data_IF_085484919902
#
_entry.id   IF_085484919902
#
_cell.length_a   1.000
_cell.length_b   1.000
_cell.length_c   1.000
_cell.angle_alpha   90.00
_cell.angle_beta   90.00
_cell.angle_gamma   90.00
#
_symmetry.space_group_name_H-M   'P 1'
#
loop_
_entity.id
_entity.type
_entity.pdbx_description
1 polymer ?
#
# COMPACT_ATOMS: atom_id res chain seq x y z
N UNK A 1 -43.41 -7.81 81.81
CA UNK A 1 -44.46 -6.82 81.58
C UNK A 1 -44.78 -6.94 80.07
N UNK A 2 -46.15 -7.16 79.76
CA UNK A 2 -47.40 -7.17 78.92
C UNK A 2 -46.71 -5.77 78.14
N UNK A 3 -47.44 -5.72 77.01
CA UNK A 3 -48.47 -5.79 76.11
C UNK A 3 -48.20 -5.14 74.66
N UNK A 4 -48.24 -6.13 73.77
CA UNK A 4 -49.14 -5.87 72.37
C UNK A 4 -49.91 -4.57 71.96
N UNK A 5 -49.89 -4.04 70.78
CA UNK A 5 -51.30 -3.25 70.12
C UNK A 5 -50.52 -2.69 68.65
N UNK A 6 -50.81 -2.72 67.39
CA UNK A 6 -51.69 -3.39 66.44
C UNK A 6 -51.80 -2.78 65.18
N UNK A 7 -51.82 -3.30 64.17
CA UNK A 7 -52.70 -3.00 62.88
C UNK A 7 -52.76 -1.63 62.18
N UNK A 8 -52.18 -2.33 61.00
CA UNK A 8 -53.61 -2.57 59.56
C UNK A 8 -52.52 -2.87 58.32
N UNK A 9 -52.75 -3.46 57.61
CA UNK A 9 -52.52 -3.31 56.10
C UNK A 9 -53.20 -3.02 54.93
N UNK A 10 -52.73 -2.59 53.72
CA UNK A 10 -53.50 -2.13 52.66
C UNK A 10 -52.74 -2.52 51.50
N UNK A 11 -52.77 -3.53 50.63
CA UNK A 11 -52.64 -3.49 49.70
C UNK A 11 -53.85 -2.54 48.34
N UNK A 12 -52.30 -1.62 47.66
CA UNK A 12 -53.21 -1.15 45.90
C UNK A 12 -51.80 -0.87 45.68
N UNK A 13 -51.59 -1.27 44.53
CA UNK A 13 -51.83 -1.65 43.09
C UNK A 13 -50.68 -1.42 42.52
N UNK A 14 -50.91 -2.53 40.80
CA UNK A 14 -50.21 -2.77 39.78
C UNK A 14 -50.00 -1.25 39.37
N UNK A 15 -49.39 -0.48 38.80
CA UNK A 15 -49.21 0.15 37.81
C UNK A 15 -48.07 0.55 36.50
N UNK A 16 -48.79 -0.26 35.28
CA UNK A 16 -47.75 -0.10 33.94
C UNK A 16 -48.07 1.33 33.35
N UNK A 17 -46.51 1.40 32.87
CA UNK A 17 -45.95 2.89 32.44
C UNK A 17 -44.34 3.23 32.56
N UNK A 18 -43.85 3.54 32.12
CA UNK A 18 -43.41 3.61 30.65
C UNK A 18 -42.31 3.35 30.24
N UNK A 19 -41.27 2.46 29.86
CA UNK A 19 -39.65 2.75 29.30
C UNK A 19 -39.57 4.11 28.71
N UNK A 20 -39.02 4.89 29.15
CA UNK A 20 -38.70 6.21 28.44
C UNK A 20 -37.20 5.35 27.57
N UNK A 21 -37.28 5.47 26.27
CA UNK A 21 -36.52 5.35 25.83
C UNK A 21 -35.38 6.07 25.66
N UNK A 22 -33.88 6.10 26.21
CA UNK A 22 -33.10 7.25 26.42
C UNK A 22 -32.45 7.17 25.01
N UNK A 23 -33.18 8.06 23.37
CA UNK A 23 -32.93 8.58 22.38
C UNK A 23 -31.24 8.73 22.72
N UNK A 24 -30.30 8.33 22.45
CA UNK A 24 -29.43 8.40 21.98
C UNK A 24 -29.02 9.79 21.28
N UNK A 25 -28.39 11.00 21.36
CA UNK A 25 -28.03 11.87 20.94
C UNK A 25 -27.57 11.86 19.35
N UNK A 26 -27.86 12.14 18.36
CA UNK A 26 -27.72 12.14 16.85
C UNK A 26 -26.31 12.85 16.65
N UNK A 27 -25.21 11.84 16.21
CA UNK A 27 -23.99 12.22 15.71
C UNK A 27 -23.92 13.97 15.04
N UNK A 28 -23.44 14.89 15.46
CA UNK A 28 -23.21 16.01 14.65
C UNK A 28 -22.58 15.57 13.69
N UNK A 29 -22.98 16.40 12.63
CA UNK A 29 -22.84 15.99 10.79
C UNK A 29 -21.32 16.01 10.51
N UNK A 30 -20.70 15.28 10.09
CA UNK A 30 -19.39 15.44 9.51
C UNK A 30 -19.34 17.05 9.08
N UNK A 31 -18.32 17.63 9.54
CA UNK A 31 -18.15 18.97 8.66
C UNK A 31 -17.84 19.15 7.39
N UNK A 32 -18.92 19.29 6.45
CA UNK A 32 -18.83 19.39 5.21
C UNK A 32 -17.31 20.26 4.42
N UNK A 33 -16.27 18.96 3.93
CA UNK A 33 -15.52 19.35 2.82
C UNK A 33 -15.37 20.62 2.61
N UNK A 34 -14.61 21.56 3.05
CA UNK A 34 -14.55 22.67 2.09
C UNK A 34 -14.49 22.67 0.29
N UNK A 35 -15.10 23.29 0.47
CA UNK A 35 -14.63 23.43 -1.29
C UNK A 35 -13.48 23.95 -2.03
N UNK A 36 -13.10 23.07 -2.69
CA UNK A 36 -11.51 22.51 -2.92
C UNK A 36 -10.80 23.67 -3.94
N UNK A 37 -11.52 24.64 -4.29
CA UNK A 37 -11.46 25.75 -5.30
C UNK A 37 -10.89 27.35 -4.91
N UNK A 38 -10.91 27.69 -3.36
CA UNK A 38 -10.63 28.71 -2.87
C UNK A 38 -9.30 29.07 -2.31
N UNK A 39 -8.58 30.14 -3.11
CA UNK A 39 -6.78 30.01 -2.22
C UNK A 39 -7.10 30.37 -0.61
N UNK A 40 -6.66 29.27 -0.08
CA UNK A 40 -6.46 29.25 1.31
C UNK A 40 -5.32 30.29 1.72
N UNK A 41 -5.11 31.15 2.36
CA UNK A 41 -3.99 31.93 2.93
C UNK A 41 -2.98 30.76 3.79
N UNK A 42 -1.77 30.81 3.71
CA UNK A 42 -1.00 29.97 3.89
C UNK A 42 -1.14 29.52 5.36
N UNK A 43 -1.40 28.45 5.64
CA UNK A 43 -1.45 28.26 6.79
C UNK A 43 -0.05 28.00 8.13
N UNK A 44 0.63 27.98 7.06
CA UNK A 44 2.78 27.29 7.45
C UNK A 44 3.32 28.41 6.55
N UNK A 45 4.00 28.64 7.02
CA UNK A 45 5.74 29.13 6.77
C UNK A 45 6.36 28.74 5.55
N UNK A 46 6.57 29.62 4.67
CA UNK A 46 7.93 29.29 3.89
C UNK A 46 7.39 29.45 2.40
N UNK A 47 8.53 29.76 1.37
CA UNK A 47 8.83 30.17 0.03
C UNK A 47 8.44 28.66 -0.97
N UNK A 48 6.89 28.85 -1.61
CA UNK A 48 6.79 27.86 -2.75
C UNK A 48 7.89 27.75 -3.93
N UNK A 49 8.36 29.02 -3.68
CA UNK A 49 9.10 29.15 -5.34
C UNK A 49 10.68 28.74 -4.77
N UNK A 50 11.31 28.70 -3.56
CA UNK A 50 12.18 27.76 -3.10
C UNK A 50 12.89 26.75 -3.42
N UNK A 51 13.00 26.29 -4.66
CA UNK A 51 13.31 24.98 -5.55
C UNK A 51 14.35 25.20 -5.74
N UNK A 52 15.17 23.39 -5.43
CA UNK A 52 16.46 23.67 -4.99
C UNK A 52 16.40 23.03 -6.67
N UNK A 53 17.39 22.93 -7.74
CA UNK A 53 18.30 22.59 -8.95
C UNK A 53 19.58 22.76 -8.73
N UNK A 54 20.14 21.48 -9.70
CA UNK A 54 21.72 21.50 -10.18
C UNK A 54 22.15 19.80 -9.87
N UNK A 55 21.88 18.92 -9.71
CA UNK A 55 22.06 17.64 -9.64
C UNK A 55 22.07 16.64 -10.67
N UNK A 56 21.94 16.86 -11.99
CA UNK A 56 22.00 16.93 -13.55
C UNK A 56 21.81 17.89 -13.72
N UNK A 57 22.97 18.15 -15.12
CA UNK A 57 22.86 19.64 -15.47
C UNK A 57 23.12 19.25 -16.80
N UNK A 58 23.23 18.51 -17.48
CA UNK A 58 23.15 17.75 -18.64
C UNK A 58 22.21 16.81 -19.48
N UNK A 59 21.65 16.70 -19.97
CA UNK A 59 20.96 15.03 -20.13
C UNK A 59 22.04 14.00 -20.79
N UNK A 60 21.27 12.98 -20.86
CA UNK A 60 22.27 11.72 -21.32
C UNK A 60 22.98 11.95 -22.81
N UNK A 61 24.28 11.97 -22.89
CA UNK A 61 25.27 11.98 -24.41
C UNK A 61 24.15 10.80 -25.23
N UNK A 62 24.21 11.55 -26.33
CA UNK A 62 23.81 11.11 -27.21
C UNK A 62 24.26 9.10 -27.96
N UNK A 63 25.64 9.13 -28.16
CA UNK A 63 25.88 7.67 -27.47
C UNK A 63 25.73 6.66 -26.54
N UNK A 64 26.01 7.34 -25.49
CA UNK A 64 25.58 7.06 -24.44
C UNK A 64 23.93 6.21 -23.94
N UNK A 65 23.27 6.94 -24.74
CA UNK A 65 21.72 6.38 -25.00
C UNK A 65 22.12 5.80 -25.71
N UNK A 66 22.30 5.63 -27.00
CA UNK A 66 22.35 4.01 -28.33
C UNK A 66 22.97 2.95 -27.75
N UNK A 67 24.30 3.13 -26.80
CA UNK A 67 24.60 2.01 -26.41
C UNK A 67 23.90 1.52 -24.89
N UNK A 68 23.12 1.91 -24.43
CA UNK A 68 22.13 1.66 -23.69
C UNK A 68 21.10 1.08 -24.11
N UNK A 69 20.67 1.54 -24.79
CA UNK A 69 19.00 1.37 -26.24
C UNK A 69 19.47 -0.25 -26.51
N UNK A 70 20.74 -0.69 -27.27
CA UNK A 70 21.00 -1.53 -27.88
C UNK A 70 21.65 -2.48 -27.28
N UNK A 71 21.45 -2.10 -25.72
CA UNK A 71 22.41 -3.64 -25.29
C UNK A 71 21.84 -5.03 -24.81
N UNK A 72 20.28 -4.75 -24.95
CA UNK A 72 18.94 -5.72 -25.16
C UNK A 72 19.15 -6.24 -26.68
N UNK A 73 19.56 -6.24 -27.76
CA UNK A 73 19.58 -6.38 -28.96
C UNK A 73 20.92 -6.91 -29.06
N UNK A 74 22.25 -7.45 -28.38
CA UNK A 74 23.55 -7.87 -28.48
C UNK A 74 23.07 -9.13 -29.33
N UNK A 75 22.06 -9.82 -29.07
CA UNK A 75 21.95 -11.25 -30.00
C UNK A 75 22.46 -11.43 -31.51
N UNK A 76 22.93 -12.11 -31.78
CA UNK A 76 23.13 -12.17 -33.27
C UNK A 76 22.22 -12.63 -33.96
N UNK A 77 20.62 -13.52 -33.78
CA UNK A 77 19.79 -12.78 -34.30
C UNK A 77 19.17 -12.04 -34.68
N UNK A 78 19.30 -10.77 -33.71
CA UNK A 78 19.14 -9.19 -33.98
C UNK A 78 19.90 -8.63 -35.22
N UNK A 79 20.67 -9.07 -35.88
CA UNK A 79 22.15 -8.35 -36.85
C UNK A 79 21.03 -8.23 -37.91
N UNK A 80 20.00 -8.95 -38.03
CA UNK A 80 19.07 -8.79 -39.96
C UNK A 80 18.28 -7.11 -39.38
N UNK A 81 18.16 -7.49 -38.17
CA UNK A 81 17.36 -5.92 -38.44
C UNK A 81 18.40 -4.38 -37.60
N UNK A 82 19.54 -4.30 -37.86
CA UNK A 82 20.43 -3.43 -37.24
C UNK A 82 20.00 -2.19 -38.49
N UNK A 83 19.24 -2.34 -39.46
CA UNK A 83 18.92 -1.16 -40.08
C UNK A 83 17.30 -0.43 -39.51
N UNK A 84 16.73 -1.31 -38.48
CA UNK A 84 15.19 -1.28 -38.08
C UNK A 84 15.72 -0.96 -36.70
N UNK A 85 16.66 -1.02 -35.81
CA UNK A 85 17.06 -1.04 -34.49
C UNK A 85 17.46 0.59 -35.12
N UNK A 86 18.33 0.39 -35.90
CA UNK A 86 18.56 2.71 -36.00
C UNK A 86 17.16 3.20 -36.25
N UNK A 87 16.63 3.24 -36.96
CA UNK A 87 15.27 4.04 -36.57
C UNK A 87 14.54 4.08 -35.59
N UNK A 88 14.44 2.69 -34.59
CA UNK A 88 13.69 2.76 -33.11
C UNK A 88 14.19 3.18 -32.47
N UNK A 89 15.54 3.27 -32.22
CA UNK A 89 16.41 4.34 -31.57
C UNK A 89 16.55 5.76 -31.54
N UNK A 90 16.40 6.01 -33.22
CA UNK A 90 16.36 7.75 -33.32
C UNK A 90 15.29 7.96 -33.00
N UNK A 91 13.75 6.98 -32.88
CA UNK A 91 12.74 7.26 -32.52
C UNK A 91 12.30 7.90 -30.87
N UNK A 92 12.90 6.08 -30.16
CA UNK A 92 13.34 6.49 -28.84
C UNK A 92 14.18 7.74 -28.15
N UNK A 93 15.34 8.26 -28.46
CA UNK A 93 15.85 9.50 -28.30
C UNK A 93 15.09 10.53 -28.86
N UNK A 94 14.40 10.64 -29.65
CA UNK A 94 13.58 11.98 -29.94
C UNK A 94 12.46 11.45 -28.52
N UNK A 95 11.91 10.96 -28.36
CA UNK A 95 11.03 10.57 -27.47
C UNK A 95 11.61 11.20 -25.97
N UNK A 96 12.90 10.55 -25.59
CA UNK A 96 13.46 10.99 -24.55
C UNK A 96 14.16 12.84 -24.37
N UNK A 97 14.33 12.79 -25.27
CA UNK A 97 15.03 14.46 -25.21
C UNK A 97 13.72 15.18 -25.16
N UNK A 98 12.34 14.90 -25.83
CA UNK A 98 11.27 15.90 -25.92
C UNK A 98 10.76 15.38 -24.30
N UNK A 99 11.12 14.75 -23.42
CA UNK A 99 10.33 13.82 -21.83
C UNK A 99 8.92 13.13 -22.30
N UNK A 100 8.54 12.65 -23.61
CA UNK A 100 7.51 12.44 -23.92
C UNK A 100 6.98 10.96 -23.01
N UNK A 101 6.89 11.69 -21.64
CA UNK A 101 6.97 10.39 -20.36
C UNK A 101 5.27 9.74 -20.63
N UNK A 102 4.21 10.19 -21.21
CA UNK A 102 2.89 9.98 -21.37
C UNK A 102 2.63 10.13 -22.67
N UNK A 103 2.19 9.22 -23.68
CA UNK A 103 2.37 8.81 -24.96
C UNK A 103 0.61 9.82 -25.27
N UNK A 104 -0.22 9.51 -24.83
CA UNK A 104 -1.68 9.49 -24.84
C UNK A 104 -2.48 10.40 -23.71
N UNK A 105 -2.94 11.73 -23.98
CA UNK A 105 -3.70 12.15 -23.01
C UNK A 105 -4.72 12.45 -23.13
N UNK A 106 -6.12 13.02 -22.61
CA UNK A 106 -6.99 14.00 -23.06
C UNK A 106 -6.93 14.72 -21.71
N UNK A 107 -8.25 15.44 -21.91
CA UNK A 107 -9.01 16.51 -21.11
C UNK A 107 -9.24 15.80 -19.90
N UNK A 108 -9.07 16.10 -18.29
CA UNK A 108 -9.29 15.14 -16.92
C UNK A 108 -11.06 15.95 -17.14
N UNK A 109 -11.69 16.39 -17.35
CA UNK A 109 -13.46 17.16 -17.23
C UNK A 109 -13.54 17.21 -15.88
N UNK A 110 -14.90 17.25 -15.66
CA UNK A 110 -15.72 18.06 -14.29
C UNK A 110 -15.30 16.98 -13.68
N UNK A 111 -15.11 17.51 -12.05
CA UNK A 111 -14.59 16.89 -10.67
C UNK A 111 -13.25 17.18 -10.18
N UNK A 112 -12.37 17.68 -11.77
CA UNK A 112 -11.17 17.79 -11.31
C UNK A 112 -10.73 19.25 -10.89
N UNK A 113 -9.84 20.02 -10.21
CA UNK A 113 -9.19 20.83 -10.19
C UNK A 113 -9.48 21.95 -11.04
N UNK A 114 -8.52 21.18 -12.35
CA UNK A 114 -8.90 21.67 -13.83
C UNK A 114 -9.02 21.15 -14.61
N UNK A 115 -10.41 20.71 -15.22
CA UNK A 115 -10.88 20.49 -16.32
C UNK A 115 -10.25 20.33 -17.45
N UNK A 116 -9.30 21.35 -17.24
CA UNK A 116 -9.00 21.52 -19.24
C UNK A 116 -7.49 20.77 -19.02
N UNK A 117 -7.00 20.35 -18.12
CA UNK A 117 -5.85 19.56 -18.14
C UNK A 117 -5.81 18.32 -18.68
N UNK A 118 -5.00 18.11 -19.58
CA UNK A 118 -4.47 17.17 -20.39
C UNK A 118 -3.53 15.91 -19.48
N UNK A 119 -4.52 15.22 -18.68
CA UNK A 119 -4.26 14.08 -17.92
C UNK A 119 -3.48 12.90 -18.42
N UNK A 120 -3.07 12.09 -18.24
CA UNK A 120 -2.73 10.66 -18.86
C UNK A 120 -3.60 9.50 -18.92
N UNK A 121 -3.84 8.89 -19.72
CA UNK A 121 -4.84 8.08 -20.47
C UNK A 121 -4.75 6.73 -19.10
N UNK A 122 -3.24 6.33 -18.69
CA UNK A 122 -2.70 5.39 -17.94
C UNK A 122 -2.71 5.48 -16.68
N UNK A 123 -2.46 7.10 -16.33
CA UNK A 123 -2.86 7.46 -14.90
C UNK A 123 -4.60 7.36 -14.65
N UNK A 124 -5.66 7.95 -15.16
CA UNK A 124 -6.52 7.47 -15.38
C UNK A 124 -7.51 6.15 -15.19
N UNK A 125 -6.89 5.37 -15.97
CA UNK A 125 -7.46 4.03 -15.84
C UNK A 125 -7.18 3.51 -14.37
N UNK A 126 -5.51 3.61 -14.24
CA UNK A 126 -4.99 3.53 -12.78
C UNK A 126 -6.01 4.29 -11.63
N UNK A 127 -6.40 5.08 -11.36
CA UNK A 127 -7.30 5.65 -10.68
C UNK A 127 -8.58 5.12 -10.72
N UNK A 128 -9.11 4.95 -11.58
CA UNK A 128 -10.71 4.27 -11.97
C UNK A 128 -10.21 3.00 -11.54
N UNK A 129 -9.38 2.10 -11.33
CA UNK A 129 -9.12 0.48 -10.51
C UNK A 129 -8.86 0.59 -9.45
N UNK A 130 -7.89 1.62 -8.65
CA UNK A 130 -8.22 2.21 -7.52
C UNK A 130 -9.80 2.40 -6.78
N UNK A 131 -9.98 3.22 -7.23
CA UNK A 131 -11.63 3.76 -6.85
C UNK A 131 -12.67 2.51 -6.81
N UNK A 132 -12.53 1.68 -7.93
CA UNK A 132 -13.92 0.83 -8.16
C UNK A 132 -13.24 -0.36 -6.94
N UNK A 133 -11.94 -0.62 -6.81
CA UNK A 133 -11.69 -1.75 -5.83
C UNK A 133 -11.66 -0.84 -4.58
N UNK A 134 -11.84 0.26 -3.90
CA UNK A 134 -12.21 1.08 -2.61
C UNK A 134 -13.51 0.91 -2.50
N UNK A 135 -14.43 0.92 -3.28
CA UNK A 135 -16.07 1.34 -3.63
C UNK A 135 -16.37 -0.45 -3.10
N UNK A 136 -15.72 -1.43 -4.07
CA UNK A 136 -15.80 -2.87 -3.42
C UNK A 136 -15.38 -3.33 -2.19
N UNK A 137 -14.15 -2.27 -1.39
CA UNK A 137 -14.03 -2.76 -0.26
C UNK A 137 -15.09 -2.25 0.68
N UNK A 138 -15.51 -1.32 0.57
CA UNK A 138 -16.55 -0.06 1.13
C UNK A 138 -17.88 -1.07 1.02
N UNK A 139 -17.93 -1.94 0.71
CA UNK A 139 -19.62 -2.42 0.31
C UNK A 139 -19.50 -3.78 1.56
N UNK A 140 -20.43 -3.47 2.61
CA UNK A 140 -20.54 -4.41 3.38
C UNK A 140 -21.22 -5.86 2.91
N UNK A 141 -21.51 -5.93 2.03
CA UNK A 141 -22.20 -7.26 0.90
C UNK A 141 -20.83 -7.52 0.27
N UNK A 142 -19.79 -7.44 0.09
CA UNK A 142 -19.05 -8.21 -0.51
C UNK A 142 -18.12 -9.26 0.74
N UNK A 143 -17.53 -10.16 0.36
CA UNK A 143 -16.60 -11.24 0.82
C UNK A 143 -15.57 -10.07 1.59
N UNK A 144 -15.35 -10.67 2.78
CA UNK A 144 -13.90 -10.06 3.41
C UNK A 144 -12.90 -10.75 2.52
N UNK A 145 -11.81 -10.06 2.43
CA UNK A 145 -10.28 -9.63 1.61
C UNK A 145 -9.65 -10.07 1.87
N UNK A 146 -8.56 -10.40 1.79
CA UNK A 146 -7.45 -10.15 2.75
C UNK A 146 -6.29 -10.03 1.60
N UNK A 147 -5.09 -9.44 1.53
CA UNK A 147 -3.73 -9.56 0.31
C UNK A 147 -2.83 -10.49 1.28
N UNK A 148 -2.33 -11.36 0.80
CA UNK A 148 -1.42 -12.09 1.23
C UNK A 148 -0.20 -11.53 0.64
N UNK A 149 0.73 -11.05 0.83
CA UNK A 149 2.22 -10.98 0.05
C UNK A 149 3.09 -11.44 0.38
N UNK A 150 3.27 -12.89 -0.47
CA UNK A 150 4.54 -13.50 -0.34
C UNK A 150 6.22 -12.34 -1.27
N UNK A 151 6.65 -12.51 0.38
CA UNK A 151 7.82 -11.40 -0.28
C UNK A 151 9.17 -11.81 -0.52
N UNK A 152 9.21 -12.97 -1.02
CA UNK A 152 10.40 -14.30 -1.68
C UNK A 152 10.35 -13.15 -2.57
N UNK A 153 11.65 -12.62 -3.09
CA UNK A 153 12.46 -12.50 -4.52
C UNK A 153 12.99 -14.03 -5.40
N UNK A 154 12.86 -14.99 -4.77
CA UNK A 154 13.28 -16.20 -5.87
C UNK A 154 12.20 -16.91 -5.73
N UNK A 155 12.33 -18.00 -6.58
CA UNK A 155 11.44 -19.39 -6.50
C UNK A 155 11.78 -20.24 -8.11
N UNK A 156 11.48 -21.25 -7.61
CA UNK A 156 12.21 -22.47 -8.56
C UNK A 156 12.63 -22.45 -9.97
N UNK A 157 11.74 -21.37 -10.56
CA UNK A 157 12.61 -20.52 -12.35
C UNK A 157 13.79 -19.46 -11.90
N UNK A 158 13.88 -19.28 -11.07
CA UNK A 158 14.72 -18.17 -11.02
C UNK A 158 16.55 -19.00 -10.26
N UNK A 159 17.82 -18.27 -10.35
CA UNK A 159 19.04 -18.63 -9.84
C UNK A 159 18.71 -19.52 -9.14
N UNK A 160 18.05 -19.59 -7.59
CA UNK A 160 18.40 -20.71 -6.92
C UNK A 160 17.76 -22.13 -7.50
N UNK A 161 16.51 -22.43 -8.30
CA UNK A 161 15.99 -23.71 -8.54
C UNK A 161 15.26 -24.32 -7.52
N UNK A 162 15.16 -23.48 -6.47
CA UNK A 162 13.67 -24.14 -5.26
C UNK A 162 12.68 -23.25 -4.82
N UNK A 163 11.69 -23.77 -4.47
CA UNK A 163 10.96 -22.87 -4.10
C UNK A 163 10.96 -22.42 -2.45
N UNK A 164 11.04 -20.48 -2.33
CA UNK A 164 11.33 -20.30 -1.24
C UNK A 164 10.30 -20.67 0.36
N UNK A 165 10.84 -20.96 1.47
CA UNK A 165 10.42 -20.91 2.64
C UNK A 165 8.95 -20.09 2.53
N UNK A 166 8.94 -19.02 2.43
CA UNK A 166 8.37 -17.87 2.07
C UNK A 166 6.89 -18.48 1.53
N UNK A 167 7.21 -18.90 -0.09
CA UNK A 167 5.64 -19.33 -0.51
C UNK A 167 4.80 -20.70 0.33
N UNK A 168 5.69 -21.35 0.81
CA UNK A 168 5.24 -22.53 1.51
C UNK A 168 4.65 -22.18 2.83
N UNK A 169 5.10 -20.94 3.61
CA UNK A 169 4.65 -20.50 5.08
C UNK A 169 2.99 -19.31 4.61
N UNK A 170 3.40 -18.78 3.19
CA UNK A 170 2.07 -18.45 3.09
C UNK A 170 0.96 -19.11 2.40
N UNK A 171 1.40 -20.69 1.46
CA UNK A 171 0.39 -21.16 1.47
C UNK A 171 -0.64 -21.77 2.65
N UNK A 172 0.33 -22.02 3.70
CA UNK A 172 -0.32 -22.05 4.69
C UNK A 172 -0.88 -21.43 5.21
N UNK A 173 -0.86 -20.30 5.49
CA UNK A 173 -1.59 -19.39 5.65
C UNK A 173 -2.83 -18.38 5.28
N UNK A 174 -2.79 -18.98 3.78
CA UNK A 174 -4.01 -19.39 2.69
C UNK A 174 -5.15 -20.00 2.95
N UNK A 175 -4.21 -21.12 3.21
CA UNK A 175 -5.80 -22.67 3.41
C UNK A 175 -5.97 -22.08 4.95
N UNK A 176 -5.48 -21.56 5.86
CA UNK A 176 -6.18 -21.18 6.83
C UNK A 176 -6.77 -19.70 7.30
N UNK A 177 -6.83 -18.71 5.78
CA UNK A 177 -7.89 -17.79 6.02
C UNK A 177 -8.91 -18.41 5.13
N UNK A 178 -8.62 -19.02 4.12
CA UNK A 178 -10.26 -19.53 3.22
C UNK A 178 -10.71 -20.08 3.87
N UNK A 179 -10.11 -21.17 4.79
CA UNK A 179 -11.27 -22.11 5.72
C UNK A 179 -12.19 -21.11 6.64
N UNK A 180 -11.45 -19.85 7.32
CA UNK A 180 -11.95 -19.14 7.86
C UNK A 180 -13.18 -17.84 6.99
N UNK A 181 -13.23 -18.39 5.59
CA UNK A 181 -14.19 -17.37 4.85
C UNK A 181 -13.98 -16.15 4.34
N UNK A 182 -12.30 -16.15 4.33
CA UNK A 182 -11.44 -15.13 4.03
C UNK A 182 -10.84 -15.27 2.36
N UNK A 183 -11.52 -14.79 1.64
CA UNK A 183 -11.21 -14.64 -0.22
C UNK A 183 -9.69 -13.68 -0.06
N UNK A 184 -8.70 -14.49 -0.19
CA UNK A 184 -7.27 -14.91 0.05
C UNK A 184 -6.72 -14.33 -1.88
N UNK A 185 -6.56 -12.95 -1.53
CA UNK A 185 -5.73 -12.30 -3.08
C UNK A 185 -4.18 -12.67 -2.52
N UNK A 186 -3.36 -13.76 -3.69
CA UNK A 186 -2.09 -13.40 -3.38
C UNK A 186 -0.98 -13.20 -4.10
N UNK A 187 -0.40 -11.98 -3.67
CA UNK A 187 0.49 -11.69 -4.24
C UNK A 187 2.10 -12.02 -4.26
N UNK A 188 2.70 -12.57 -5.31
CA UNK A 188 3.94 -13.20 -5.30
C UNK A 188 4.77 -12.28 -5.85
N UNK A 189 5.67 -11.59 -5.04
CA UNK A 189 6.70 -10.63 -5.59
C UNK A 189 7.61 -11.48 -6.39
N UNK A 190 8.21 -12.69 -5.78
CA UNK A 190 9.04 -13.85 -6.48
C UNK A 190 8.95 -13.40 -8.30
N UNK A 191 7.85 -12.86 -8.61
CA UNK A 191 7.76 -13.14 -10.21
C UNK A 191 8.71 -11.79 -11.16
N UNK A 192 9.37 -10.71 -10.10
CA UNK A 192 9.98 -9.16 -10.41
C UNK A 192 11.05 -10.43 -10.73
N UNK A 193 11.30 -11.48 -10.75
CA UNK A 193 12.49 -12.05 -10.47
C UNK A 193 12.77 -13.07 -11.77
N UNK A 194 11.21 -13.95 -11.88
CA UNK A 194 10.79 -14.63 -13.05
C UNK A 194 10.23 -14.31 -14.22
N UNK A 195 9.66 -13.28 -14.23
CA UNK A 195 8.83 -13.17 -15.60
C UNK A 195 9.56 -11.74 -16.12
N UNK A 196 9.85 -12.11 -17.90
CA UNK A 196 10.38 -11.16 -18.14
C UNK A 196 9.91 -9.87 -18.60
N UNK A 197 10.46 -8.32 -17.85
CA UNK A 197 10.58 -7.57 -18.09
C UNK A 197 9.33 -6.53 -17.06
N UNK A 198 9.03 -7.71 -16.09
CA UNK A 198 8.18 -7.12 -15.20
C UNK A 198 9.09 -6.80 -13.98
N UNK A 199 8.42 -5.35 -14.07
CA UNK A 199 9.31 -4.22 -12.68
C UNK A 199 8.66 -3.39 -11.71
N UNK A 200 8.99 -3.60 -10.77
CA UNK A 200 8.47 -2.44 -9.91
C UNK A 200 9.86 -1.53 -9.75
N UNK A 201 9.55 -0.07 -10.65
CA UNK A 201 10.52 0.65 -10.20
C UNK A 201 10.71 1.69 -9.00
N UNK A 202 11.80 2.12 -8.72
CA UNK A 202 12.04 2.84 -7.57
C UNK A 202 11.30 3.69 -7.44
N UNK A 203 10.84 4.09 -6.36
CA UNK A 203 10.03 5.58 -5.98
C UNK A 203 10.84 6.42 -5.89
N UNK A 204 10.55 7.54 -6.53
CA UNK A 204 11.39 8.87 -7.00
C UNK A 204 11.12 9.91 -5.64
N UNK A 205 10.48 9.50 -4.64
CA UNK A 205 10.41 10.04 -3.61
C UNK A 205 9.64 11.89 -3.69
N UNK A 206 9.08 11.54 -4.50
CA UNK A 206 8.45 13.42 -4.67
C UNK A 206 7.14 13.98 -3.67
N UNK A 207 7.12 12.95 -2.62
CA UNK A 207 6.70 13.66 -1.48
C UNK A 207 7.83 14.28 -1.01
N UNK A 208 9.28 13.99 -0.62
CA UNK A 208 9.99 14.25 -0.02
C UNK A 208 10.10 16.16 -0.23
N UNK A 209 9.72 16.17 -1.50
CA UNK A 209 9.52 17.72 -1.95
C UNK A 209 8.49 19.02 -1.34
N UNK A 210 7.25 17.98 -1.81
CA UNK A 210 5.84 18.53 -0.86
C UNK A 210 4.91 16.93 -1.14
N UNK A 211 4.36 16.91 0.14
CA UNK A 211 3.22 15.10 -0.56
C UNK A 211 2.18 15.68 -1.52
N UNK A 212 1.69 16.78 -1.72
CA UNK A 212 0.67 16.91 -2.97
C UNK A 212 1.66 17.02 -4.42
N UNK A 213 3.01 16.79 -4.42
CA UNK A 213 3.90 16.03 -5.20
C UNK A 213 3.74 14.80 -5.48
N UNK A 214 3.54 14.01 -4.64
CA UNK A 214 3.26 12.31 -4.65
C UNK A 214 1.84 12.18 -5.17
N UNK A 215 1.18 11.82 -6.10
CA UNK A 215 0.13 11.53 -6.79
C UNK A 215 -0.44 10.15 -6.06
N UNK A 216 -1.71 10.10 -5.65
CA UNK A 216 -2.50 8.37 -5.49
C UNK A 216 -3.33 8.18 -6.73
N UNK A 217 -3.21 6.85 -7.39
CA UNK A 217 -1.98 6.28 -7.41
C UNK A 217 -0.88 7.10 -8.09
N UNK A 218 0.36 6.68 -7.95
CA UNK A 218 1.36 7.21 -8.38
C UNK A 218 1.70 7.61 -9.92
N UNK A 219 1.20 8.86 -10.22
CA UNK A 219 1.86 9.24 -11.77
C UNK A 219 3.12 9.08 -11.96
N UNK A 220 4.46 8.68 -11.65
CA UNK A 220 5.91 9.19 -11.99
C UNK A 220 5.89 8.05 -13.17
N UNK A 221 4.81 7.00 -12.87
CA UNK A 221 5.14 5.72 -14.14
C UNK A 221 3.36 5.31 -14.69
N UNK A 222 3.59 5.08 -15.90
CA UNK A 222 4.74 4.14 -16.42
C UNK A 222 5.74 5.58 -16.89
N UNK A 223 6.33 5.56 -17.80
CA UNK A 223 7.23 6.87 -18.19
C UNK A 223 7.86 6.62 -19.50
N UNK A 224 7.18 6.51 -20.76
CA UNK A 224 7.40 5.84 -21.66
C UNK A 224 8.82 6.77 -22.60
N UNK A 225 9.24 7.78 -22.12
CA UNK A 225 10.45 8.46 -22.89
C UNK A 225 11.46 7.65 -21.83
N UNK A 226 11.45 7.25 -20.49
CA UNK A 226 12.62 6.16 -19.84
C UNK A 226 12.61 4.64 -19.89
N UNK A 227 11.56 4.49 -20.84
CA UNK A 227 11.56 3.01 -20.93
C UNK A 227 10.24 2.44 -19.60
N UNK A 228 10.33 2.88 -19.02
CA UNK A 228 9.38 2.49 -17.31
C UNK A 228 8.09 2.27 -17.24
N UNK A 229 7.91 1.35 -18.36
CA UNK A 229 6.40 0.94 -19.12
C UNK A 229 5.97 0.07 -18.46
N UNK A 230 6.60 -0.88 -18.27
CA UNK A 230 6.21 -2.45 -17.24
C UNK A 230 6.37 -2.68 -15.94
N UNK A 231 5.85 -1.16 -15.67
CA UNK A 231 5.74 -1.27 -14.16
C UNK A 231 4.62 -1.95 -13.29
N UNK A 232 4.20 -2.74 -12.84
CA UNK A 232 3.63 -3.75 -12.19
C UNK A 232 2.57 -2.75 -10.89
N UNK A 233 2.98 -1.72 -10.55
CA UNK A 233 2.50 -1.52 -9.27
C UNK A 233 0.87 -0.55 -9.64
N UNK A 234 0.66 -0.47 -11.44
CA UNK A 234 -0.81 -0.09 -11.21
C UNK A 234 -1.64 -1.32 -10.87
N UNK A 235 -0.92 -2.50 -11.03
CA UNK A 235 -1.96 -3.43 -10.73
C UNK A 235 -2.13 -3.88 -9.20
N UNK A 236 -0.96 -3.49 -8.49
CA UNK A 236 -0.54 -3.88 -7.33
C UNK A 236 -1.27 -2.54 -6.75
N UNK A 237 -1.48 -1.29 -6.55
CA UNK A 237 -2.55 -0.31 -6.08
C UNK A 237 -3.99 -1.09 -6.36
N UNK A 238 -4.57 -1.10 -7.37
CA UNK A 238 -6.35 -1.52 -6.54
C UNK A 238 -6.58 -2.81 -5.81
N UNK A 239 -5.02 -3.78 -5.68
CA UNK A 239 -5.12 -5.14 -4.87
C UNK A 239 -4.94 -4.59 -3.22
N UNK A 240 -4.15 -3.46 -2.80
CA UNK A 240 -4.55 -2.65 -1.48
C UNK A 240 -5.39 -1.90 -1.16
N UNK A 241 -6.02 -1.52 -2.32
CA UNK A 241 -7.34 -0.34 -2.11
C UNK A 241 -8.72 -1.67 -1.90
N UNK A 242 -8.76 -3.15 -2.62
CA UNK A 242 -9.68 -3.76 -2.50
C UNK A 242 -9.23 -4.58 -0.95
N UNK A 243 -8.66 -5.12 -0.20
CA UNK A 243 -8.54 -5.67 0.70
C UNK A 243 -8.74 -4.84 2.23
N UNK A 244 -9.10 -5.68 3.17
CA UNK A 244 -9.89 -5.40 4.31
C UNK A 244 -8.35 -5.60 5.58
N UNK A 245 -7.93 -6.57 5.09
CA UNK A 245 -6.23 -6.76 5.69
C UNK A 245 -5.44 -7.29 5.19
N UNK A 246 -4.12 -7.25 5.46
CA UNK A 246 -2.85 -7.43 4.96
C UNK A 246 -2.29 -8.75 5.69
N UNK A 247 -1.70 -9.86 5.24
CA UNK A 247 -0.40 -10.21 5.30
C UNK A 247 0.92 -10.22 4.66
N UNK A 248 2.04 -9.87 5.51
CA UNK A 248 3.02 -9.57 4.21
C UNK A 248 3.94 -10.99 5.28
N UNK A 249 4.33 -12.22 4.45
CA UNK A 249 5.24 -13.01 4.39
C UNK A 249 7.02 -13.09 3.94
N UNK A 250 7.82 -12.55 4.73
CA UNK A 250 9.02 -12.39 4.41
C UNK A 250 10.30 -12.93 5.09
N UNK A 251 11.42 -13.34 4.03
CA UNK A 251 12.61 -13.34 4.37
C UNK A 251 13.40 -12.31 5.07
N UNK A 252 14.47 -12.63 5.53
CA UNK A 252 15.46 -11.21 6.18
C UNK A 252 16.54 -11.07 5.07
N UNK A 253 16.74 -9.89 4.36
CA UNK A 253 17.97 -9.58 3.42
C UNK A 253 18.83 -8.59 4.28
N UNK A 254 20.18 -9.00 5.03
CA UNK A 254 20.65 -8.41 5.55
C UNK A 254 19.96 -7.53 6.76
N UNK A 255 19.41 -7.61 7.70
CA UNK A 255 18.91 -7.06 8.13
C UNK A 255 17.54 -5.85 7.87
N UNK A 256 17.08 -6.53 6.87
CA UNK A 256 16.24 -5.61 5.89
C UNK A 256 15.10 -6.19 5.50
N UNK A 257 13.57 -5.52 5.18
CA UNK A 257 13.11 -5.95 4.31
C UNK A 257 13.87 -6.47 2.74
N UNK A 258 13.38 -7.84 2.28
CA UNK A 258 13.63 -8.30 0.59
C UNK A 258 13.65 -7.21 -0.10
N UNK A 259 14.16 -7.10 -0.89
CA UNK A 259 14.49 -5.98 -2.09
C UNK A 259 12.86 -5.20 -3.24
N UNK A 260 12.47 -6.87 -3.29
CA UNK A 260 11.14 -6.92 -4.02
C UNK A 260 10.24 -5.91 -3.15
N UNK A 261 10.06 -6.83 -2.08
CA UNK A 261 9.14 -5.94 -0.84
C UNK A 261 9.55 -4.56 -0.95
N UNK A 262 10.60 -3.89 -0.44
CA UNK A 262 11.06 -2.79 -0.14
C UNK A 262 10.51 -1.82 -1.55
N UNK A 263 10.56 -2.10 -2.66
CA UNK A 263 10.63 -1.71 -3.86
C UNK A 263 9.04 -1.23 -3.88
N UNK A 264 8.03 -2.38 -3.18
CA UNK A 264 6.50 -1.97 -3.42
C UNK A 264 6.25 -1.39 -2.17
N UNK A 265 6.52 -1.14 -0.89
CA UNK A 265 6.58 -0.45 0.13
C UNK A 265 7.26 1.64 0.15
N UNK A 266 8.10 1.36 -0.84
CA UNK A 266 8.68 3.02 -1.20
C UNK A 266 7.17 3.45 -2.09
N UNK A 267 7.13 2.63 -3.20
CA UNK A 267 5.62 3.37 -4.18
C UNK A 267 4.60 2.97 -3.47
N UNK A 268 4.25 2.67 -2.21
CA UNK A 268 3.41 2.55 -1.86
C UNK A 268 3.13 4.23 -0.48
N UNK A 269 4.05 4.93 -0.58
CA UNK A 269 4.09 6.22 0.21
C UNK A 269 3.24 6.76 -0.29
N UNK A 270 2.57 6.55 -1.62
CA UNK A 270 1.42 7.55 -2.43
C UNK A 270 0.72 7.56 -1.41
N UNK A 271 0.04 6.24 -0.78
CA UNK A 271 -1.27 5.95 -0.37
C UNK A 271 -1.24 6.66 1.16
N UNK A 272 -0.23 6.82 1.90
CA UNK A 272 -0.25 7.58 3.01
C UNK A 272 -0.82 9.13 2.86
N UNK A 273 0.12 9.94 1.93
CA UNK A 273 -0.98 11.14 1.93
C UNK A 273 -0.73 11.94 0.23
N UNK A 274 -1.04 11.05 -0.45
CA UNK A 274 -0.88 11.55 -2.12
C UNK A 274 -2.02 12.37 -2.57
N UNK A 275 -1.64 13.25 -3.58
CA UNK A 275 -2.61 13.83 -4.13
C UNK A 275 -3.62 12.81 -4.77
N UNK A 276 -5.25 12.90 -4.86
CA UNK A 276 -5.51 11.92 -5.70
C UNK A 276 -6.09 12.54 -7.08
N UNK A 277 -5.33 13.95 -7.19
CA UNK A 277 -6.04 14.84 -8.39
C UNK A 277 -4.87 15.34 -8.52
N UNK A 278 -4.08 14.78 -9.80
CA UNK A 278 -2.77 15.02 -10.33
C UNK A 278 -3.11 17.00 -11.29
N UNK A 279 -4.39 17.18 -11.31
CA UNK A 279 -4.76 18.65 -12.05
C UNK A 279 -4.42 20.26 -11.33
N UNK A 280 -4.96 19.93 -9.64
CA UNK A 280 -4.36 20.49 -8.60
C UNK A 280 -3.00 20.88 -8.56
N UNK A 281 -2.15 20.18 -9.29
CA UNK A 281 -0.64 20.59 -9.22
C UNK A 281 -0.59 20.93 -10.54
N UNK A 282 -1.11 20.54 -11.92
CA UNK A 282 -1.36 20.63 -12.89
C UNK A 282 0.16 19.82 -13.51
N UNK A 283 0.26 18.23 -12.86
CA UNK A 283 1.36 17.12 -12.77
C UNK A 283 2.38 17.14 -12.10
N UNK A 284 3.24 17.07 -12.25
CA UNK A 284 4.49 17.72 -11.30
C UNK A 284 4.64 18.88 -11.49
N UNK A 285 4.06 20.30 -10.92
CA UNK A 285 4.92 21.02 -10.52
C UNK A 285 5.08 21.42 -9.32
N UNK A 286 6.53 21.84 -8.91
CA UNK A 286 6.95 21.82 -8.03
C UNK A 286 6.16 22.62 -6.78
N UNK A 287 6.05 24.27 -7.33
CA UNK A 287 5.64 25.29 -7.09
C UNK A 287 4.38 24.92 -6.40
N UNK A 288 3.59 24.90 -7.17
CA UNK A 288 2.23 24.61 -7.08
C UNK A 288 2.03 23.59 -6.09
N UNK A 289 2.31 22.14 -6.13
CA UNK A 289 2.50 21.11 -4.95
C UNK A 289 2.91 21.90 -3.57
N UNK A 290 4.03 22.92 -3.60
CA UNK A 290 4.48 23.38 -2.66
C UNK A 290 2.96 24.26 -1.39
N UNK A 291 2.82 24.97 -2.75
CA UNK A 291 1.66 25.96 -1.99
C UNK A 291 0.53 25.57 -1.64
N UNK A 292 0.41 24.18 -1.91
CA UNK A 292 -0.82 23.72 -1.87
C UNK A 292 -0.98 22.73 -0.25
N UNK A 293 0.56 22.36 0.00
CA UNK A 293 1.14 21.68 1.30
C UNK A 293 0.85 22.95 1.89
N UNK A 294 1.68 24.42 1.85
CA UNK A 294 1.91 24.81 2.56
C UNK A 294 0.60 25.73 3.19
N UNK A 295 -0.80 25.69 2.30
CA UNK A 295 -2.02 25.92 2.61
C UNK A 295 -3.08 25.12 3.69
N UNK A 296 -2.03 24.16 3.70
CA UNK A 296 -2.48 23.26 5.36
C UNK A 296 -3.20 21.96 3.99
N UNK A 297 -2.27 20.83 3.57
CA UNK A 297 -2.93 19.69 2.90
C UNK A 297 -3.06 18.97 4.50
N UNK A 298 -3.96 17.74 3.84
CA UNK A 298 -4.90 17.34 5.00
C UNK A 298 -4.31 15.67 5.18
N UNK A 299 -3.65 15.02 4.58
CA UNK A 299 -2.81 13.65 4.29
C UNK A 299 -3.73 12.55 4.20
N UNK A 300 -4.49 12.40 3.70
CA UNK A 300 -5.66 11.12 3.79
C UNK A 300 -5.52 9.98 4.01
N UNK A 301 -4.10 9.43 4.22
CA UNK A 301 -4.30 8.13 4.64
C UNK A 301 -5.20 7.07 3.66
N UNK A 302 -5.13 6.98 2.46
CA UNK A 302 -6.16 6.59 1.41
C UNK A 302 -6.44 4.79 1.64
N UNK A 303 -5.18 4.20 2.06
CA UNK A 303 -5.75 3.07 2.90
C UNK A 303 -5.81 2.63 4.31
N UNK A 304 -5.70 3.89 4.92
CA UNK A 304 -6.17 3.64 6.64
C UNK A 304 -7.50 2.57 6.63
N UNK A 305 -7.51 2.26 7.94
CA UNK A 305 -8.19 1.20 8.64
C UNK A 305 -8.43 -0.16 7.91
N UNK A 306 -7.26 -0.40 7.51
CA UNK A 306 -7.25 -2.17 7.21
C UNK A 306 -6.58 -2.45 8.53
N UNK A 307 -6.96 -3.86 8.37
CA UNK A 307 -6.01 -4.74 9.37
C UNK A 307 -4.82 -5.34 9.11
N UNK A 308 -3.59 -5.65 9.42
CA UNK A 308 -2.60 -6.21 9.32
C UNK A 308 -1.57 -7.30 10.35
N UNK A 309 -1.68 -8.20 9.62
CA UNK A 309 -0.16 -9.75 10.17
C UNK A 309 1.00 -9.52 9.43
N UNK A 310 1.87 -10.08 10.19
CA UNK A 310 3.19 -10.24 9.70
C UNK A 310 3.80 -11.99 10.42
N UNK A 311 4.41 -11.90 8.94
CA UNK A 311 5.58 -13.26 8.92
C UNK A 311 6.47 -13.19 8.55
N UNK A 312 7.35 -12.49 9.40
CA UNK A 312 9.10 -12.59 9.19
C UNK A 312 9.72 -13.50 9.58
N UNK A 313 10.34 -14.58 8.50
CA UNK A 313 11.58 -15.63 8.96
C UNK A 313 12.38 -14.90 8.50
N UNK A 314 14.10 -15.42 9.12
CA UNK A 314 15.14 -15.59 8.52
C UNK A 314 16.00 -16.95 9.26
N UNK A 315 17.17 -16.99 8.88
CA UNK A 315 18.05 -17.95 9.29
C UNK A 315 18.64 -17.76 10.93
N UNK A 316 19.42 -16.64 10.72
CA UNK A 316 20.59 -16.44 12.14
C UNK A 316 19.79 -14.96 12.41
N UNK A 317 19.64 -14.21 12.45
CA UNK A 317 19.63 -12.58 12.38
C UNK A 317 18.50 -11.86 11.87
N UNK A 318 18.34 -10.86 12.59
CA UNK A 318 17.58 -9.73 11.59
C UNK A 318 15.91 -9.74 12.01
N UNK A 319 15.13 -10.93 12.12
CA UNK A 319 13.92 -11.15 11.80
C UNK A 319 13.44 -10.01 13.24
N UNK A 320 13.47 -9.45 14.33
CA UNK A 320 13.07 -9.08 14.93
C UNK A 320 13.04 -7.65 14.34
N UNK A 321 14.19 -7.01 13.46
CA UNK A 321 14.03 -5.69 13.27
C UNK A 321 13.71 -5.29 12.14
N UNK A 322 13.32 -5.96 11.40
CA UNK A 322 12.52 -6.18 10.05
C UNK A 322 11.03 -6.02 10.43
N UNK A 323 10.80 -6.72 11.29
CA UNK A 323 9.31 -7.03 11.72
C UNK A 323 8.79 -5.62 12.71
N UNK A 324 9.87 -5.18 13.16
CA UNK A 324 9.38 -3.84 14.11
C UNK A 324 9.19 -2.62 12.91
N UNK A 325 9.89 -2.78 11.86
CA UNK A 325 10.20 -1.64 11.11
C UNK A 325 8.86 -1.76 10.10
N UNK A 326 8.66 -3.16 9.74
CA UNK A 326 7.20 -3.01 8.70
C UNK A 326 6.01 -2.67 9.49
N UNK A 327 5.97 -3.45 10.59
CA UNK A 327 4.77 -2.57 11.34
C UNK A 327 4.55 -1.40 11.86
N UNK A 328 6.10 -0.68 12.01
CA UNK A 328 5.97 0.91 12.34
C UNK A 328 5.32 1.29 10.73
N UNK A 329 5.74 0.84 9.76
CA UNK A 329 5.75 1.03 8.30
C UNK A 329 3.95 1.47 8.38
N UNK A 330 3.31 0.07 8.43
CA UNK A 330 1.68 -0.08 8.79
C UNK A 330 1.17 0.44 9.05
N UNK A 331 1.77 0.96 10.72
CA UNK A 331 0.71 1.80 11.76
C UNK A 331 0.79 2.73 11.12
N UNK A 332 1.97 3.80 10.49
CA UNK A 332 1.97 5.05 10.08
C UNK A 332 1.11 5.34 9.00
N UNK A 333 1.12 4.13 8.16
CA UNK A 333 -0.14 4.37 7.42
C UNK A 333 -1.86 4.17 7.69
N UNK A 334 -1.69 4.22 8.95
CA UNK A 334 -3.09 4.06 9.73
C UNK A 334 -3.68 2.91 9.68
N UNK A 335 -2.77 1.55 9.12
CA UNK A 335 -3.32 0.16 9.91
C UNK A 335 -3.81 -0.25 10.99
N UNK A 336 -4.14 -1.31 11.13
CA UNK A 336 -4.48 -2.00 12.41
C UNK A 336 -4.01 -3.06 12.39
N UNK A 337 -3.11 -3.03 13.87
CA UNK A 337 -2.96 -4.20 14.15
C UNK A 337 -3.76 -5.11 14.25
N UNK A 338 -3.55 -6.58 14.23
CA UNK A 338 -4.28 -7.51 14.01
C UNK A 338 -4.04 -8.62 15.97
N UNK A 339 -2.66 -7.81 16.23
CA UNK A 339 -2.78 -8.37 17.50
C UNK A 339 -1.27 -8.88 17.66
N UNK A 340 -0.86 -9.22 18.96
CA UNK A 340 0.25 -9.48 19.36
C UNK A 340 0.54 -10.85 18.55
N UNK A 341 -0.49 -11.83 18.39
CA UNK A 341 -0.27 -12.96 17.73
C UNK A 341 0.13 -12.96 16.31
N UNK A 342 -0.20 -11.78 15.92
CA UNK A 342 -0.24 -11.69 14.08
C UNK A 342 1.29 -11.12 13.65
N UNK A 343 2.57 -10.93 14.41
CA UNK A 343 3.11 -9.90 14.45
C UNK A 343 4.35 -11.22 14.58
N UNK A 344 4.48 -12.22 13.88
CA UNK A 344 5.78 -12.79 13.90
C UNK A 344 7.11 -13.35 13.65
N UNK A 345 8.07 -13.34 13.91
CA UNK A 345 9.20 -13.24 13.94
C UNK A 345 10.01 -14.65 14.36
N UNK A 346 10.75 -15.51 13.08
CA UNK A 346 11.25 -16.90 13.91
C UNK A 346 12.31 -17.09 12.95
N UNK A 347 13.72 -17.91 13.82
CA UNK A 347 14.54 -18.19 12.83
C UNK A 347 14.14 -19.63 12.57
N UNK A 348 14.49 -20.21 11.48
CA UNK A 348 14.00 -21.28 10.52
C UNK A 348 15.29 -22.08 10.42
N UNK A 349 16.02 -23.59 11.81
CA UNK A 349 17.42 -23.95 11.24
C UNK A 349 18.13 -22.98 11.90
N UNK A 350 18.43 -22.47 12.94
CA UNK A 350 18.89 -21.21 13.40
C UNK A 350 20.16 -21.99 13.78
N UNK A 351 21.38 -21.43 13.30
CA UNK A 351 22.36 -22.17 12.98
C UNK A 351 23.20 -22.77 12.06
N UNK A 352 22.22 -24.20 11.49
CA UNK A 352 21.85 -25.31 11.22
C UNK A 352 22.09 -24.74 9.57
N UNK A 353 22.75 -25.85 8.74
CA UNK A 353 23.22 -25.61 7.32
C UNK A 353 21.89 -25.64 6.75
N UNK A 354 22.58 -24.32 5.71
CA UNK A 354 21.20 -23.44 5.09
C UNK A 354 20.81 -24.68 3.96
N UNK A 355 21.45 -25.65 3.55
CA UNK A 355 20.94 -26.85 2.70
C UNK A 355 19.81 -28.13 3.41
N UNK A 356 19.95 -27.65 4.85
CA UNK A 356 18.70 -28.63 5.64
C UNK A 356 17.33 -27.47 5.71
N UNK A 357 17.29 -26.89 5.17
CA UNK A 357 16.65 -25.23 5.65
C UNK A 357 15.15 -25.63 5.60
N UNK A 358 14.84 -26.25 4.66
CA UNK A 358 13.24 -26.84 3.97
C UNK A 358 12.85 -28.03 5.43
N UNK A 359 13.88 -28.95 5.17
CA UNK A 359 13.89 -29.62 6.58
C UNK A 359 13.02 -29.59 7.61
N UNK A 360 14.45 -28.30 8.18
CA UNK A 360 14.04 -27.88 9.61
C UNK A 360 12.77 -26.93 9.29
N UNK A 361 12.34 -26.95 8.44
CA UNK A 361 11.02 -25.92 8.36
C UNK A 361 9.90 -27.28 8.68
N UNK A 362 9.94 -28.58 8.30
CA UNK A 362 8.73 -29.33 7.75
C UNK A 362 8.80 -30.23 9.41
N UNK A 363 9.75 -30.42 10.10
CA UNK A 363 9.85 -30.29 11.10
C UNK A 363 9.30 -29.76 12.59
N UNK A 364 9.51 -28.14 12.06
CA UNK A 364 9.27 -27.26 13.43
C UNK A 364 7.51 -26.88 13.20
N UNK A 365 7.16 -27.69 14.01
CA UNK A 365 5.17 -27.65 14.41
C UNK A 365 5.03 -26.30 14.82
N UNK A 366 5.84 -25.91 15.67
CA UNK A 366 5.97 -24.76 16.06
C UNK A 366 5.83 -23.38 15.58
N UNK A 367 6.99 -23.30 14.42
CA UNK A 367 6.30 -22.13 13.15
C UNK A 367 5.43 -21.59 12.81
N UNK A 368 5.02 -23.40 11.96
CA UNK A 368 4.02 -23.67 11.43
C UNK A 368 2.31 -23.16 12.22
N UNK A 369 2.31 -23.70 13.36
CA UNK A 369 1.65 -23.37 14.33
C UNK A 369 1.42 -21.80 14.74
N UNK A 370 2.30 -21.26 14.69
CA UNK A 370 2.72 -19.81 14.85
C UNK A 370 1.90 -18.85 13.76
N UNK A 371 2.58 -19.39 12.50
CA UNK A 371 2.02 -18.94 11.50
C UNK A 371 0.04 -19.08 11.08
N UNK A 372 -0.42 -20.06 11.65
CA UNK A 372 -1.74 -20.52 11.76
C UNK A 372 -2.24 -19.53 12.14
N UNK A 373 -1.84 -19.35 13.76
CA UNK A 373 -2.38 -18.61 14.60
C UNK A 373 -2.03 -16.46 13.95
N UNK A 374 -1.30 -16.69 13.50
CA UNK A 374 -1.12 -14.81 12.80
C UNK A 374 -2.42 -15.16 12.03
N UNK A 375 -2.62 -15.79 10.88
CA UNK A 375 -3.97 -15.81 9.92
C UNK A 375 -5.21 -15.74 10.69
N UNK A 376 -4.95 -16.67 11.68
CA UNK A 376 -6.15 -16.65 12.65
C UNK A 376 -6.51 -15.08 13.13
N UNK A 377 -5.83 -14.70 13.62
CA UNK A 377 -5.66 -12.95 14.34
C UNK A 377 -5.80 -12.47 13.52
N UNK A 378 -5.14 -12.54 12.25
CA UNK A 378 -5.75 -11.17 11.41
C UNK A 378 -7.38 -11.34 10.59
N UNK A 379 -7.60 -12.56 10.55
CA UNK A 379 -9.24 -13.27 9.85
C UNK A 379 -10.50 -12.55 11.34
N UNK A 380 -9.65 -12.71 12.58
CA UNK A 380 -10.81 -12.44 13.44
C UNK A 380 -10.45 -10.44 13.59
N UNK A 381 -9.59 -9.85 13.26
CA UNK A 381 -9.64 -8.82 13.22
C UNK A 381 -10.17 -8.20 11.99
N UNK A 382 -10.08 -8.62 11.21
CA UNK A 382 -11.15 -8.69 9.64
C UNK A 382 -12.28 -8.71 10.07
N UNK A 383 -12.98 -9.75 10.30
CA UNK A 383 -14.31 -10.27 11.14
C UNK A 383 -14.74 -8.69 11.62
N UNK A 384 -14.39 -8.52 12.55
CA UNK A 384 -14.88 -7.26 13.80
C UNK A 384 -14.10 -5.97 13.31
N UNK A 385 -13.29 -5.74 12.38
CA UNK A 385 -13.30 -4.72 11.28
C UNK A 385 -14.45 -4.33 10.23
N UNK A 386 -15.53 -5.22 9.82
CA UNK A 386 -16.12 -5.43 9.27
C UNK A 386 -17.53 -5.15 9.72
N UNK A 387 -17.80 -5.95 10.81
CA UNK A 387 -18.59 -5.51 11.73
C UNK A 387 -19.00 -4.46 12.66
N UNK A 388 -17.93 -3.10 12.52
CA UNK A 388 -17.57 -1.67 12.89
C UNK A 388 -16.82 -2.09 15.14
N UNK A 389 -16.60 -3.62 14.88
CA UNK A 389 -16.59 -3.98 16.46
C UNK A 389 -15.06 -4.09 16.98
N UNK A 390 -14.48 -3.67 15.76
CA UNK A 390 -12.09 -3.72 16.66
C UNK A 390 -12.46 -1.92 16.64
N UNK A 391 -12.15 -2.31 18.35
CA UNK A 391 -11.94 -1.28 19.26
C UNK A 391 -10.40 -0.80 18.75
N UNK A 392 -9.72 0.28 18.74
CA UNK A 392 -8.68 1.35 18.75
C UNK A 392 -9.03 2.20 19.48
N UNK A 393 -8.45 1.94 20.46
CA UNK A 393 -8.21 2.63 21.95
C UNK A 393 -8.39 4.58 21.87
N UNK A 394 -7.47 4.86 21.11
CA UNK A 394 -7.43 6.05 20.84
C UNK A 394 -8.53 6.32 19.03
N UNK A 395 -9.12 5.91 18.72
CA UNK A 395 -10.08 5.65 17.78
C UNK A 395 -10.42 6.89 18.03
N UNK A 396 -10.91 7.89 16.94
CA UNK A 396 -11.47 9.41 17.14
C UNK A 396 -10.49 10.65 17.74
N UNK A 397 -9.63 10.29 17.65
CA UNK A 397 -8.36 11.00 18.76
C UNK A 397 -8.12 11.73 17.46
N UNK A 398 -7.87 13.22 16.95
CA UNK A 398 -7.57 13.95 16.49
C UNK A 398 -5.58 14.13 16.42
N UNK A 399 -4.54 13.47 16.06
CA UNK A 399 -3.24 13.94 15.65
C UNK A 399 -2.86 15.22 16.17
N UNK A 400 -2.49 15.96 17.03
CA UNK A 400 -1.79 17.32 17.02
C UNK A 400 -1.05 17.90 15.57
N UNK A 401 -0.33 16.80 15.32
CA UNK A 401 0.63 17.00 13.87
C UNK A 401 0.13 15.89 13.02
N UNK A 402 0.07 16.49 12.03
CA UNK A 402 -0.99 15.51 11.15
C UNK A 402 -0.12 15.76 9.61
N UNK A 403 1.67 15.37 9.93
CA UNK A 403 2.39 15.38 8.77
C UNK A 403 2.82 14.39 7.96
#
# INVERSE_FOLDING_TARGET
MHAARGWRSSCMSAGHASRTETVMPEQPPKPARPSQDAPRAPRHHGNPKDVRKGQVTTPLPRDTFRQRFLARFTDPAYRQEDEALDRLERIAWYAYQEGRKAPRTHKAGPGHADPDYELSDEWRAASEAVRSAQQRQADPATPSRVLLVCAAARNDYTCPGEMSKSWRLAGRARERLEADGIEVDLLDLSLLASDADLRIHPCKACVSTAMPLCHWPCSCYPNHALGQVNDWMNEIYPRWAACHGVLIVTPVYWYQAASPLKLMMDRLVCADGGNPDPTSTHGKDVVRAKALELSGWDYPKHLSGRAYGLVVHGDVAGTEGVRRALADWLDWMGLIDAGPQARLDRYIGYYEPYATSHVALDEDPGVQGEVDNVARALACAVRQLRKGELRAPDRGLVPPRQK
#
